data_IF_102447982744
#
_entry.id   IF_102447982744
#
_cell.length_a   1.000
_cell.length_b   1.000
_cell.length_c   1.000
_cell.angle_alpha   90.00
_cell.angle_beta   90.00
_cell.angle_gamma   90.00
#
_symmetry.space_group_name_H-M   'P 1'
#
loop_
_entity.id
_entity.type
_entity.pdbx_description
1 polymer ?
#
# COMPACT_ATOMS: atom_id res chain seq x y z
N UNK A 1 1.41 -16.80 64.11
CA UNK A 1 0.36 -17.52 63.52
C UNK A 1 0.09 -17.65 61.85
N UNK A 2 -0.06 -18.37 61.21
CA UNK A 2 -0.01 -18.22 59.57
C UNK A 2 -1.80 -18.42 59.18
N UNK A 3 -2.38 -18.90 60.03
CA UNK A 3 -3.57 -19.95 59.62
C UNK A 3 -4.71 -19.52 60.01
N UNK A 4 -5.03 -18.53 61.06
CA UNK A 4 -6.09 -17.41 61.19
C UNK A 4 -6.39 -16.16 60.54
N UNK A 5 -5.28 -15.82 59.69
CA UNK A 5 -5.38 -14.87 58.67
C UNK A 5 -6.44 -14.35 57.63
N UNK A 6 -7.00 -15.72 57.18
CA UNK A 6 -8.26 -15.71 56.40
C UNK A 6 -9.80 -15.54 57.03
N UNK A 7 -9.93 -16.07 58.30
CA UNK A 7 -11.04 -15.78 59.08
C UNK A 7 -10.58 -14.20 59.75
N UNK A 8 -9.99 -13.48 60.06
CA UNK A 8 -9.89 -12.39 60.16
C UNK A 8 -9.61 -11.30 59.35
N UNK A 9 -9.90 -11.61 58.53
CA UNK A 9 -10.00 -10.87 57.27
C UNK A 9 -11.51 -10.59 56.73
N UNK A 10 -12.34 -11.22 56.96
CA UNK A 10 -13.77 -11.30 56.28
C UNK A 10 -14.86 -10.32 56.93
N UNK A 11 -14.04 -9.92 58.17
CA UNK A 11 -14.72 -9.03 59.05
C UNK A 11 -14.36 -7.63 58.47
N UNK A 12 -13.17 -7.34 57.35
CA UNK A 12 -12.09 -6.33 57.42
C UNK A 12 -12.70 -5.61 56.22
N UNK A 13 -13.28 -3.94 56.32
CA UNK A 13 -14.01 -3.55 55.00
C UNK A 13 -12.72 -2.90 53.99
N UNK A 14 -12.98 -3.24 52.75
CA UNK A 14 -12.21 -2.80 51.38
C UNK A 14 -12.24 -1.59 51.66
N UNK A 15 -11.26 -0.60 51.70
CA UNK A 15 -11.36 0.85 51.91
C UNK A 15 -11.06 1.70 50.14
N UNK A 16 -12.06 2.21 49.55
CA UNK A 16 -11.42 2.07 48.15
C UNK A 16 -10.83 3.80 47.93
N UNK A 17 -9.60 3.79 46.88
CA UNK A 17 -9.65 5.20 46.51
C UNK A 17 -10.44 6.31 46.11
N UNK A 18 -10.22 7.33 45.84
CA UNK A 18 -10.99 8.17 45.38
C UNK A 18 -10.47 8.79 44.32
N UNK A 19 -11.39 8.96 43.06
CA UNK A 19 -11.23 9.49 41.92
C UNK A 19 -10.98 11.26 41.89
N UNK A 20 -10.38 11.44 40.44
CA UNK A 20 -10.05 13.13 40.64
C UNK A 20 -11.29 13.76 40.84
N UNK A 21 -12.00 15.42 41.22
CA UNK A 21 -12.91 15.63 41.39
C UNK A 21 -13.69 16.25 39.61
N UNK A 22 -14.56 15.98 39.09
CA UNK A 22 -14.99 16.48 37.74
C UNK A 22 -14.49 17.72 36.70
N UNK A 23 -14.94 18.59 37.90
CA UNK A 23 -13.88 20.41 37.69
C UNK A 23 -12.79 20.60 37.49
N UNK A 24 -11.67 18.86 37.65
CA UNK A 24 -10.68 18.92 37.91
C UNK A 24 -10.04 18.12 36.86
N UNK A 25 -11.18 17.41 36.22
CA UNK A 25 -10.19 16.03 35.46
C UNK A 25 -9.14 16.53 34.20
N UNK A 26 -9.17 18.04 33.49
CA UNK A 26 -8.40 18.35 32.94
C UNK A 26 -7.16 18.23 33.04
N UNK A 27 -6.62 18.22 34.28
CA UNK A 27 -5.62 17.97 35.06
C UNK A 27 -5.05 16.65 35.24
N UNK A 28 -6.00 15.40 34.52
CA UNK A 28 -5.61 14.07 34.55
C UNK A 28 -5.90 13.43 35.85
N UNK A 29 -5.20 12.71 36.50
CA UNK A 29 -5.80 11.56 37.51
C UNK A 29 -4.50 12.26 38.32
N UNK A 30 -6.10 12.54 39.62
CA UNK A 30 -5.12 12.58 41.57
C UNK A 30 -4.08 11.27 41.82
N UNK A 31 -2.61 12.13 41.50
CA UNK A 31 -1.88 11.33 42.46
C UNK A 31 -1.77 10.96 43.53
N UNK A 32 -1.59 9.48 44.31
CA UNK A 32 -1.85 9.33 45.86
C UNK A 32 -0.18 8.74 45.87
N UNK A 33 -0.84 8.66 47.09
CA UNK A 33 0.57 8.56 48.14
C UNK A 33 1.74 7.37 47.25
N UNK A 34 1.10 6.10 46.74
CA UNK A 34 2.23 5.35 46.16
C UNK A 34 2.68 6.27 44.69
N UNK A 35 1.84 6.66 44.50
CA UNK A 35 2.77 7.37 42.68
C UNK A 35 3.62 8.33 43.29
N UNK A 36 3.17 9.14 44.36
CA UNK A 36 4.36 10.56 44.73
C UNK A 36 5.75 9.64 45.10
N UNK A 37 5.56 8.29 45.51
CA UNK A 37 6.27 7.83 46.07
C UNK A 37 7.28 7.06 44.98
N UNK A 38 6.54 6.70 43.72
CA UNK A 38 7.26 6.24 42.74
C UNK A 38 7.90 7.62 42.17
N UNK A 39 7.09 8.69 41.81
CA UNK A 39 7.83 10.06 41.31
C UNK A 39 9.09 10.28 42.02
N UNK A 40 8.86 10.73 43.35
CA UNK A 40 9.96 10.71 44.31
C UNK A 40 11.32 9.70 44.25
N UNK A 41 11.12 8.76 44.01
CA UNK A 41 12.43 7.43 43.86
C UNK A 41 13.15 7.84 42.04
N UNK A 42 12.30 7.67 41.41
CA UNK A 42 12.65 8.31 39.73
C UNK A 42 13.03 9.99 39.44
N UNK A 43 12.78 10.62 40.41
CA UNK A 43 13.59 12.00 40.68
C UNK A 43 15.16 11.75 41.30
N UNK A 44 14.72 11.28 42.62
CA UNK A 44 16.23 11.51 43.20
C UNK A 44 16.99 9.87 42.34
N UNK A 45 16.60 9.12 41.80
CA UNK A 45 17.86 7.99 40.92
C UNK A 45 18.22 9.23 39.85
N UNK A 46 17.31 9.98 38.76
CA UNK A 46 18.04 11.30 37.60
C UNK A 46 18.57 12.15 38.42
N UNK A 47 18.34 12.14 39.40
CA UNK A 47 19.21 13.19 40.04
C UNK A 47 20.35 12.65 40.58
N UNK A 48 20.77 11.58 41.52
CA UNK A 48 21.89 10.54 41.36
C UNK A 48 22.39 10.50 40.42
N UNK A 49 22.12 10.09 39.26
CA UNK A 49 22.98 9.66 38.19
C UNK A 49 23.41 11.01 37.42
N UNK A 50 22.79 12.07 37.28
CA UNK A 50 23.24 13.00 36.66
C UNK A 50 24.57 13.84 37.58
N UNK A 51 24.42 13.79 39.00
CA UNK A 51 25.48 14.01 39.85
C UNK A 51 26.80 13.43 39.43
N UNK A 52 27.09 12.20 39.47
CA UNK A 52 27.46 10.73 38.95
C UNK A 52 28.29 11.49 37.49
N UNK A 53 27.11 11.66 36.48
CA UNK A 53 27.85 11.98 35.16
C UNK A 53 28.88 13.61 35.08
N UNK A 54 27.98 14.68 36.11
CA UNK A 54 29.01 15.90 36.30
C UNK A 54 30.45 15.60 37.23
N UNK A 55 29.74 14.71 37.66
CA UNK A 55 31.81 14.47 38.36
C UNK A 55 32.52 13.30 37.24
N UNK A 56 31.89 12.84 36.63
CA UNK A 56 32.93 12.12 35.46
C UNK A 56 33.27 13.13 34.67
N UNK A 57 32.62 13.98 34.10
CA UNK A 57 32.69 15.00 33.06
C UNK A 57 34.07 15.93 33.83
N UNK A 58 33.81 16.15 35.26
CA UNK A 58 35.24 17.72 35.78
C UNK A 58 36.26 16.31 36.09
N UNK A 59 36.17 15.22 36.11
CA UNK A 59 37.56 14.21 36.49
C UNK A 59 37.96 13.99 35.48
N UNK A 60 37.05 14.58 33.94
CA UNK A 60 38.14 13.96 32.62
C UNK A 60 38.97 14.48 32.15
N UNK A 61 40.12 13.38 32.08
CA UNK A 61 41.60 13.64 31.71
C UNK A 61 41.32 14.08 29.87
N UNK A 62 42.36 15.12 29.31
CA UNK A 62 41.89 15.88 28.49
C UNK A 62 42.85 15.27 27.05
N UNK A 63 43.99 14.12 27.63
CA UNK A 63 44.23 13.46 27.03
C UNK A 63 43.86 12.00 26.73
N UNK A 64 42.82 11.56 27.20
CA UNK A 64 42.26 9.96 27.18
C UNK A 64 42.21 9.57 25.57
N UNK A 65 42.84 8.53 25.15
CA UNK A 65 42.71 8.09 24.15
C UNK A 65 42.01 6.76 23.82
N UNK A 66 41.23 6.37 23.06
CA UNK A 66 40.48 5.07 23.27
C UNK A 66 39.77 5.01 21.35
N UNK A 67 40.81 3.46 21.10
CA UNK A 67 40.23 2.48 19.90
C UNK A 67 39.47 3.51 19.07
N UNK A 68 38.13 3.39 19.88
CA UNK A 68 36.68 3.63 19.11
C UNK A 68 36.50 5.00 19.12
N UNK A 69 37.41 5.64 19.48
CA UNK A 69 37.37 7.49 19.03
C UNK A 69 37.45 7.45 17.39
N UNK A 70 38.53 6.56 16.95
CA UNK A 70 39.14 6.87 15.56
C UNK A 70 37.88 6.24 14.83
N UNK A 71 36.48 5.74 14.96
CA UNK A 71 35.47 5.28 14.29
C UNK A 71 34.06 6.18 14.85
N UNK A 72 34.47 7.19 15.53
CA UNK A 72 33.55 7.98 16.14
C UNK A 72 33.87 9.37 16.43
N UNK A 73 32.81 10.40 15.76
CA UNK A 73 33.12 11.71 15.94
C UNK A 73 32.97 12.46 16.61
N UNK A 74 32.67 13.86 17.15
CA UNK A 74 31.92 14.90 17.61
C UNK A 74 31.60 15.61 16.57
N UNK A 75 30.05 16.12 16.90
CA UNK A 75 29.47 16.82 15.53
C UNK A 75 29.73 18.54 16.15
N UNK A 76 29.62 19.25 15.33
CA UNK A 76 29.67 20.91 15.76
C UNK A 76 28.87 21.13 16.93
N UNK A 77 27.93 20.29 17.02
CA UNK A 77 26.78 20.49 18.15
C UNK A 77 27.53 20.06 19.55
N UNK A 78 28.53 19.18 19.73
CA UNK A 78 29.28 18.49 20.92
C UNK A 78 28.64 16.80 21.03
N UNK A 79 27.49 16.60 20.40
CA UNK A 79 26.89 15.47 20.45
C UNK A 79 27.84 14.49 19.94
N UNK A 80 28.10 12.73 20.48
CA UNK A 80 28.94 12.29 19.65
C UNK A 80 28.33 11.37 19.09
N UNK A 81 28.81 10.78 17.58
CA UNK A 81 28.23 9.96 16.46
C UNK A 81 29.33 9.01 16.05
N UNK A 82 28.73 7.86 15.58
CA UNK A 82 29.34 6.89 15.18
C UNK A 82 29.55 6.72 14.29
N UNK A 83 30.83 6.82 13.47
CA UNK A 83 30.51 6.78 11.87
C UNK A 83 30.80 5.46 11.82
N UNK A 84 29.35 5.11 11.23
CA UNK A 84 28.75 3.88 10.64
C UNK A 84 29.72 3.68 9.38
N UNK A 85 30.41 2.26 9.64
CA UNK A 85 31.17 2.02 8.02
C UNK A 85 29.79 1.86 6.76
N UNK A 86 30.34 2.80 5.41
CA UNK A 86 29.44 2.59 4.32
C UNK A 86 29.84 1.04 4.22
N UNK A 87 28.26 0.48 4.04
CA UNK A 87 28.30 -0.91 3.80
C UNK A 87 29.04 -0.87 2.60
N UNK A 88 30.15 -2.05 2.51
CA UNK A 88 30.87 -2.23 1.43
C UNK A 88 30.61 -0.88 0.10
N UNK A 89 31.78 -0.52 -0.46
CA UNK A 89 32.15 0.38 -1.60
C UNK A 89 31.95 -0.50 -2.99
N UNK A 90 30.66 -1.11 -3.31
CA UNK A 90 30.52 -1.74 -4.44
C UNK A 90 31.24 -1.42 -5.47
N UNK A 91 32.51 -1.70 -6.24
CA UNK A 91 32.89 -0.91 -7.21
C UNK A 91 31.40 -0.61 -8.48
N UNK A 92 32.13 0.28 -8.94
CA UNK A 92 31.17 0.77 -9.93
C UNK A 92 30.82 -0.04 -11.04
N UNK A 93 31.19 -1.09 -11.28
CA UNK A 93 30.54 -2.46 -11.90
C UNK A 93 29.97 -3.53 -10.92
N UNK A 94 30.09 -3.61 -9.51
CA UNK A 94 29.18 -4.28 -8.95
C UNK A 94 27.68 -3.54 -8.95
N UNK A 95 27.61 -2.18 -8.62
CA UNK A 95 26.21 -1.45 -8.48
C UNK A 95 25.58 -1.21 -10.04
N UNK A 96 26.43 -1.69 -11.47
CA UNK A 96 25.49 -1.71 -12.68
C UNK A 96 24.90 -3.38 -12.66
N UNK A 97 25.61 -4.12 -11.93
CA UNK A 97 25.18 -5.32 -11.93
C UNK A 97 24.20 -5.78 -10.84
N UNK A 98 23.55 -5.33 -9.69
CA UNK A 98 22.75 -5.47 -8.70
C UNK A 98 21.79 -4.38 -9.54
N UNK A 99 21.56 -3.66 -10.38
CA UNK A 99 21.10 -2.63 -10.97
C UNK A 99 20.12 -3.39 -12.65
N UNK A 100 21.05 -4.52 -12.72
CA UNK A 100 20.73 -5.20 -13.87
C UNK A 100 19.70 -6.58 -13.57
N UNK A 101 20.25 -7.30 -12.67
CA UNK A 101 19.73 -8.00 -11.47
C UNK A 101 18.27 -7.41 -11.20
N UNK A 102 18.23 -6.64 -10.53
CA UNK A 102 16.72 -6.04 -10.39
C UNK A 102 15.90 -5.64 -11.71
N UNK A 103 16.57 -5.14 -12.20
CA UNK A 103 15.41 -5.21 -13.74
C UNK A 103 15.17 -6.16 -14.04
N UNK A 104 16.35 -7.24 -14.49
CA UNK A 104 15.62 -8.28 -15.32
C UNK A 104 14.14 -9.21 -13.92
N UNK A 105 14.67 -8.65 -12.92
CA UNK A 105 13.70 -9.26 -11.78
C UNK A 105 12.04 -8.84 -11.89
N UNK A 106 12.23 -7.28 -11.73
CA UNK A 106 10.69 -6.43 -12.22
C UNK A 106 10.37 -7.02 -13.29
N UNK A 107 11.13 -6.98 -14.09
CA UNK A 107 10.32 -7.11 -15.71
C UNK A 107 10.16 -9.00 -16.06
N UNK A 108 10.74 -9.39 -14.93
CA UNK A 108 10.18 -10.74 -15.14
C UNK A 108 8.40 -10.67 -14.24
N UNK A 109 8.75 -10.38 -13.20
CA UNK A 109 7.39 -10.02 -11.94
C UNK A 109 6.23 -9.27 -13.02
N UNK A 110 6.39 -8.25 -13.61
CA UNK A 110 5.57 -7.50 -14.57
C UNK A 110 5.49 -8.32 -15.78
N UNK A 111 5.87 -9.34 -16.39
CA UNK A 111 5.47 -10.28 -17.32
C UNK A 111 4.55 -11.18 -16.89
N UNK A 112 4.64 -11.77 -15.73
CA UNK A 112 4.21 -12.42 -14.53
C UNK A 112 2.57 -11.88 -14.54
N UNK A 113 2.30 -10.83 -13.88
CA UNK A 113 1.11 -10.09 -13.64
C UNK A 113 0.14 -10.21 -15.10
N UNK A 114 1.13 -9.61 -16.04
CA UNK A 114 0.51 -9.34 -17.51
C UNK A 114 -0.05 -10.62 -17.83
N UNK A 115 0.39 -11.86 -17.61
CA UNK A 115 -0.06 -13.20 -18.11
C UNK A 115 -1.18 -13.74 -17.07
N UNK A 116 -0.97 -12.99 -15.77
CA UNK A 116 -2.42 -13.27 -14.88
C UNK A 116 -3.79 -12.64 -15.05
N UNK A 117 -3.56 -11.06 -15.91
CA UNK A 117 -4.57 -10.12 -16.34
C UNK A 117 -5.20 -11.13 -17.31
N UNK A 118 -3.97 -11.32 -18.29
CA UNK A 118 -4.56 -12.19 -19.70
C UNK A 118 -5.83 -12.75 -19.42
N UNK A 119 -4.72 -14.11 -18.37
CA UNK A 119 -6.05 -15.46 -18.23
C UNK A 119 -7.52 -15.06 -17.38
N UNK A 120 -7.43 -13.75 -16.64
CA UNK A 120 -8.14 -12.96 -15.87
C UNK A 120 -9.24 -12.46 -17.15
N UNK A 121 -8.83 -11.82 -17.73
CA UNK A 121 -9.31 -10.98 -19.06
C UNK A 121 -9.94 -12.05 -19.85
N UNK A 122 -9.63 -13.61 -20.07
CA UNK A 122 -10.30 -14.39 -20.95
C UNK A 122 -11.45 -15.47 -20.18
N UNK A 123 -11.29 -15.32 -18.33
CA UNK A 123 -12.36 -16.11 -18.06
C UNK A 123 -13.13 -14.69 -17.57
N UNK A 124 -13.61 -13.94 -17.84
CA UNK A 124 -14.12 -12.54 -17.16
C UNK A 124 -14.76 -11.69 -18.55
N UNK A 125 -15.92 -12.30 -19.22
CA UNK A 125 -16.77 -11.79 -20.02
C UNK A 125 -17.28 -9.86 -20.25
N UNK A 126 -16.68 -9.22 -19.00
CA UNK A 126 -17.26 -7.86 -18.79
C UNK A 126 -18.56 -7.72 -19.21
N UNK A 127 -19.51 -8.30 -19.87
CA UNK A 127 -20.69 -8.48 -20.03
C UNK A 127 -21.70 -7.14 -19.05
N UNK A 128 -21.56 -7.19 -17.96
CA UNK A 128 -22.50 -6.53 -16.86
C UNK A 128 -21.46 -5.55 -16.44
N UNK A 129 -20.31 -5.12 -17.02
CA UNK A 129 -19.36 -3.44 -16.58
C UNK A 129 -20.18 -2.63 -17.21
N UNK A 130 -20.86 -1.64 -16.85
CA UNK A 130 -21.23 -0.31 -17.37
C UNK A 130 -19.98 0.39 -18.12
N UNK A 131 -19.03 -0.11 -18.28
CA UNK A 131 -17.97 0.59 -18.91
C UNK A 131 -17.85 1.50 -20.36
N UNK A 132 -18.69 1.35 -20.97
CA UNK A 132 -18.97 1.07 -22.67
C UNK A 132 -20.47 1.78 -22.67
N UNK A 133 -21.00 2.74 -23.08
CA UNK A 133 -22.82 3.24 -23.23
C UNK A 133 -22.57 2.71 -24.71
N UNK A 134 -22.68 1.86 -25.64
CA UNK A 134 -22.87 1.24 -26.53
C UNK A 134 -24.38 1.43 -26.91
N UNK A 135 -25.00 2.33 -28.33
CA UNK A 135 -25.40 3.12 -28.92
C UNK A 135 -26.01 1.57 -29.87
N UNK A 136 -27.57 1.22 -28.92
CA UNK A 136 -28.54 0.52 -30.32
C UNK A 136 -29.21 1.08 -31.23
N UNK A 137 -28.91 1.50 -32.45
CA UNK A 137 -29.83 2.35 -33.28
C UNK A 137 -30.60 1.46 -33.82
N UNK A 138 -32.28 1.45 -34.26
CA UNK A 138 -33.23 0.66 -34.95
C UNK A 138 -33.93 1.48 -35.79
N UNK A 139 -33.91 1.02 -37.16
CA UNK A 139 -34.30 1.68 -38.38
C UNK A 139 -35.96 1.13 -38.35
N UNK A 140 -37.00 2.36 -39.42
CA UNK A 140 -38.07 1.94 -38.81
C UNK A 140 -38.40 2.55 -40.40
N UNK A 141 -39.03 2.29 -40.90
CA UNK A 141 -39.52 2.45 -42.06
C UNK A 141 -40.67 3.59 -42.76
N UNK A 142 -41.42 4.09 -40.99
CA UNK A 142 -42.40 5.05 -41.39
C UNK A 142 -42.23 6.18 -40.06
N UNK A 143 -42.41 7.44 -40.61
CA UNK A 143 -42.54 8.02 -38.86
C UNK A 143 -43.29 7.94 -38.20
N UNK A 144 -44.50 7.27 -38.62
CA UNK A 144 -45.56 6.64 -37.52
C UNK A 144 -45.51 5.66 -37.04
N UNK A 145 -44.72 4.46 -37.10
CA UNK A 145 -44.21 3.61 -36.42
C UNK A 145 -43.06 3.90 -35.69
N UNK A 146 -42.10 4.80 -35.77
CA UNK A 146 -41.05 5.09 -34.83
C UNK A 146 -41.67 6.08 -33.84
N UNK A 147 -42.65 6.73 -33.73
CA UNK A 147 -43.36 7.11 -32.84
C UNK A 147 -44.17 6.43 -31.57
N UNK A 148 -44.91 5.48 -32.49
CA UNK A 148 -45.31 3.94 -32.06
C UNK A 148 -44.17 2.86 -31.46
N UNK A 149 -43.09 3.13 -31.51
CA UNK A 149 -42.18 1.75 -31.10
C UNK A 149 -42.24 1.45 -29.93
N UNK A 150 -41.79 0.10 -29.62
CA UNK A 150 -42.14 -0.81 -28.29
C UNK A 150 -41.03 -1.67 -28.33
N UNK A 151 -40.25 -1.26 -28.03
CA UNK A 151 -38.81 -2.50 -27.89
C UNK A 151 -39.72 -3.98 -27.17
N UNK A 152 -40.55 -3.95 -26.57
CA UNK A 152 -40.30 -5.19 -26.01
C UNK A 152 -41.38 -6.06 -27.15
N UNK A 153 -41.90 -5.75 -28.06
CA UNK A 153 -42.87 -6.10 -28.92
C UNK A 153 -41.31 -6.39 -29.99
N UNK A 154 -40.94 -5.89 -30.59
CA UNK A 154 -39.88 -5.97 -31.61
C UNK A 154 -39.58 -6.77 -30.94
N UNK A 155 -38.40 -7.04 -29.88
CA UNK A 155 -37.86 -7.78 -29.91
C UNK A 155 -38.57 -9.42 -29.30
N UNK A 156 -39.36 -9.22 -28.98
CA UNK A 156 -40.52 -10.25 -28.35
C UNK A 156 -39.95 -10.90 -26.99
N UNK A 157 -39.43 -9.74 -26.41
CA UNK A 157 -38.84 -10.53 -25.13
C UNK A 157 -39.87 -10.10 -23.39
N UNK A 158 -39.47 -10.20 -22.39
CA UNK A 158 -39.56 -9.77 -20.91
C UNK A 158 -39.07 -8.68 -20.89
N UNK A 159 -40.03 -7.20 -20.30
CA UNK A 159 -39.77 -6.21 -20.09
C UNK A 159 -38.59 -6.49 -19.04
N UNK A 160 -38.81 -6.71 -17.85
CA UNK A 160 -37.44 -7.31 -17.35
C UNK A 160 -35.77 -7.21 -17.58
N UNK A 161 -35.58 -7.72 -19.00
CA UNK A 161 -34.55 -8.09 -19.51
C UNK A 161 -33.93 -7.11 -20.62
N UNK A 162 -34.97 -6.16 -21.01
CA UNK A 162 -34.27 -5.19 -22.30
C UNK A 162 -33.36 -4.62 -21.47
N UNK A 163 -32.73 -4.09 -20.48
CA UNK A 163 -31.82 -3.56 -19.65
C UNK A 163 -30.75 -4.57 -19.96
N UNK A 164 -30.78 -5.30 -19.85
CA UNK A 164 -29.41 -6.52 -20.05
C UNK A 164 -29.24 -6.69 -21.38
N UNK A 165 -27.65 -6.04 -21.63
CA UNK A 165 -27.37 -6.34 -22.97
C UNK A 165 -27.31 -7.44 -23.84
N UNK A 166 -26.26 -8.92 -22.95
CA UNK A 166 -26.24 -9.95 -24.10
C UNK A 166 -27.77 -10.80 -23.32
N UNK A 167 -27.54 -11.77 -24.48
CA UNK A 167 -28.40 -12.88 -24.07
C UNK A 167 -29.49 -12.42 -23.93
N UNK A 168 -30.90 -12.17 -24.33
CA UNK A 168 -31.73 -11.68 -24.53
C UNK A 168 -33.06 -12.70 -25.48
N UNK A 169 -33.59 -13.98 -24.34
CA UNK A 169 -34.06 -14.71 -24.92
C UNK A 169 -35.68 -14.56 -25.73
N UNK A 170 -36.54 -14.31 -26.66
CA UNK A 170 -37.75 -14.61 -27.13
C UNK A 170 -38.37 -15.30 -26.12
N UNK A 171 -39.54 -15.26 -26.07
CA UNK A 171 -40.68 -15.53 -25.33
C UNK A 171 -40.75 -17.23 -25.65
N UNK A 172 -40.98 -17.23 -26.85
CA UNK A 172 -41.23 -18.32 -27.75
C UNK A 172 -39.93 -19.46 -27.37
N UNK A 173 -38.55 -19.18 -27.38
CA UNK A 173 -36.97 -19.53 -27.16
C UNK A 173 -37.45 -20.40 -25.73
N UNK A 174 -38.01 -19.33 -24.72
CA UNK A 174 -38.06 -19.65 -23.20
C UNK A 174 -39.48 -20.80 -22.88
N UNK A 175 -40.20 -20.99 -24.07
CA UNK A 175 -41.44 -22.16 -23.59
C UNK A 175 -40.54 -23.22 -24.20
N UNK A 176 -39.95 -23.28 -25.61
CA UNK A 176 -39.45 -24.65 -25.86
C UNK A 176 -38.40 -24.97 -25.39
N UNK A 177 -37.28 -24.29 -24.96
CA UNK A 177 -35.38 -24.83 -24.55
C UNK A 177 -35.48 -24.69 -23.00
N UNK A 178 -35.25 -26.33 -22.26
CA UNK A 178 -34.92 -25.99 -21.29
C UNK A 178 -33.42 -25.21 -20.51
N UNK A 179 -33.57 -24.18 -19.88
CA UNK A 179 -32.79 -23.66 -19.53
C UNK A 179 -31.93 -24.26 -18.09
N UNK A 180 -30.45 -24.63 -18.84
CA UNK A 180 -29.28 -24.98 -18.03
C UNK A 180 -28.88 -24.07 -17.08
N UNK A 181 -29.21 -23.40 -16.11
CA UNK A 181 -29.01 -22.38 -15.57
C UNK A 181 -29.03 -22.90 -14.10
N UNK A 182 -28.51 -22.25 -12.65
CA UNK A 182 -28.63 -22.40 -11.77
C UNK A 182 -30.23 -22.25 -11.03
N UNK A 183 -30.76 -23.43 -10.40
CA UNK A 183 -32.40 -23.17 -9.90
C UNK A 183 -32.74 -22.45 -9.04
N UNK A 184 -31.77 -22.12 -8.02
CA UNK A 184 -31.74 -21.31 -6.95
C UNK A 184 -30.95 -20.09 -6.95
N UNK A 185 -31.96 -19.16 -6.19
CA UNK A 185 -31.81 -17.91 -5.54
C UNK A 185 -30.51 -17.87 -5.08
N UNK A 186 -29.91 -18.59 -4.30
CA UNK A 186 -28.44 -18.89 -3.49
C UNK A 186 -27.45 -18.97 -4.50
N UNK A 187 -27.35 -19.91 -5.40
CA UNK A 187 -26.45 -20.20 -6.10
C UNK A 187 -26.02 -18.96 -7.14
N UNK A 188 -27.13 -18.23 -7.71
CA UNK A 188 -26.94 -17.08 -8.44
C UNK A 188 -26.02 -16.12 -7.28
N UNK A 189 -26.30 -16.04 -6.26
CA UNK A 189 -25.94 -15.23 -5.29
C UNK A 189 -24.18 -14.94 -5.19
N UNK A 190 -23.77 -17.29 -5.10
CA UNK A 190 -22.84 -17.04 -4.74
C UNK A 190 -21.93 -17.20 -5.98
N UNK A 191 -22.47 -17.35 -6.99
CA UNK A 191 -21.83 -16.90 -8.35
C UNK A 191 -21.55 -15.67 -8.87
N UNK A 192 -22.35 -14.45 -8.21
CA UNK A 192 -22.45 -13.03 -8.74
C UNK A 192 -20.93 -12.51 -7.41
N UNK A 193 -21.06 -13.17 -6.44
CA UNK A 193 -20.08 -12.99 -5.13
C UNK A 193 -18.62 -13.32 -5.48
N UNK A 194 -18.77 -14.42 -6.08
CA UNK A 194 -17.63 -14.72 -6.93
C UNK A 194 -16.86 -14.19 -8.08
N UNK A 195 -17.58 -13.61 -8.82
CA UNK A 195 -17.47 -12.86 -9.76
C UNK A 195 -17.23 -11.65 -9.64
N UNK A 196 -17.98 -10.88 -8.15
CA UNK A 196 -17.47 -9.69 -7.94
C UNK A 196 -15.94 -9.59 -7.51
N UNK A 197 -15.48 -10.69 -6.65
CA UNK A 197 -14.16 -11.13 -6.12
C UNK A 197 -13.18 -11.12 -7.61
N UNK A 198 -13.57 -12.05 -8.77
CA UNK A 198 -12.35 -11.84 -9.76
C UNK A 198 -12.40 -10.49 -10.18
N UNK A 199 -13.56 -9.57 -10.44
CA UNK A 199 -13.82 -8.19 -11.09
C UNK A 199 -12.55 -7.36 -9.77
N UNK A 200 -12.50 -7.41 -8.79
CA UNK A 200 -11.69 -7.01 -7.83
C UNK A 200 -10.22 -7.47 -7.89
N UNK A 201 -10.13 -8.43 -7.92
CA UNK A 201 -8.54 -9.47 -7.92
C UNK A 201 -7.87 -8.59 -9.63
N UNK A 202 -8.85 -8.62 -10.65
CA UNK A 202 -8.43 -7.80 -11.41
C UNK A 202 -8.00 -6.67 -11.73
N UNK A 203 -9.10 -5.35 -11.11
CA UNK A 203 -8.59 -4.35 -10.96
C UNK A 203 -7.34 -4.10 -10.34
N UNK A 204 -6.94 -4.74 -8.78
CA UNK A 204 -5.67 -4.46 -8.08
C UNK A 204 -4.38 -5.36 -8.96
N UNK A 205 -4.69 -6.10 -9.86
CA UNK A 205 -3.48 -6.59 -11.17
C UNK A 205 -3.41 -5.78 -11.90
N UNK A 206 -4.23 -4.86 -11.96
CA UNK A 206 -3.87 -3.79 -13.14
C UNK A 206 -2.90 -2.88 -12.76
N UNK A 207 -3.57 -2.47 -11.14
CA UNK A 207 -2.78 -1.44 -10.59
C UNK A 207 -1.19 -1.64 -10.45
N UNK A 208 -1.42 -2.98 -9.82
CA UNK A 208 0.09 -3.63 -10.21
C UNK A 208 0.87 -3.28 -10.68
N UNK A 209 0.66 -4.00 -12.25
CA UNK A 209 1.21 -4.25 -13.26
C UNK A 209 1.72 -3.02 -13.59
N UNK A 210 0.75 -1.28 -13.65
CA UNK A 210 0.74 -0.36 -14.15
C UNK A 210 2.17 0.01 -12.86
N UNK A 211 2.10 -0.17 -11.35
CA UNK A 211 3.26 -0.06 -10.85
C UNK A 211 4.56 -0.62 -11.27
N UNK A 212 4.46 -1.83 -11.17
CA UNK A 212 5.58 -2.57 -12.13
C UNK A 212 6.26 -1.90 -13.29
N UNK A 213 5.45 -1.50 -13.95
CA UNK A 213 5.72 -0.58 -15.37
C UNK A 213 6.60 0.76 -15.25
N UNK A 214 6.10 1.04 -14.37
CA UNK A 214 6.37 2.79 -13.94
C UNK A 214 8.24 2.32 -13.16
N UNK A 215 8.31 1.32 -12.57
CA UNK A 215 9.33 0.63 -11.72
C UNK A 215 10.54 0.48 -13.07
N UNK A 216 9.97 -0.63 -13.98
CA UNK A 216 10.62 -0.78 -15.05
C UNK A 216 11.14 0.76 -15.96
N UNK A 217 10.50 1.25 -16.20
CA UNK A 217 10.65 2.32 -16.84
C UNK A 217 11.90 3.44 -16.52
N UNK A 218 11.61 3.62 -14.98
CA UNK A 218 12.69 4.00 -14.23
C UNK A 218 14.21 3.26 -14.28
N UNK A 219 13.94 2.05 -14.00
CA UNK A 219 15.42 1.90 -13.91
C UNK A 219 15.74 1.67 -15.28
N UNK A 220 15.25 1.50 -16.23
CA UNK A 220 15.80 1.55 -17.68
C UNK A 220 16.40 2.69 -18.31
N UNK A 221 15.68 3.90 -17.35
CA UNK A 221 16.14 5.11 -17.85
C UNK A 221 17.32 5.65 -16.93
N UNK A 222 17.39 4.78 -15.57
CA UNK A 222 18.60 5.44 -14.84
C UNK A 222 19.64 4.57 -15.30
N UNK A 223 19.45 3.30 -15.89
CA UNK A 223 20.94 2.39 -16.57
C UNK A 223 21.21 2.89 -18.12
N UNK A 224 20.49 3.55 -18.71
CA UNK A 224 20.40 4.22 -20.23
C UNK A 224 21.47 5.78 -19.82
N UNK A 225 20.88 6.44 -18.62
CA UNK A 225 21.59 7.67 -18.20
C UNK A 225 23.03 7.11 -17.61
N UNK A 226 23.54 6.28 -16.81
CA UNK A 226 24.65 5.70 -16.19
C UNK A 226 25.31 5.37 -17.52
N UNK A 227 24.69 4.46 -18.74
CA UNK A 227 25.49 4.10 -19.74
C UNK A 227 26.13 5.62 -20.92
N UNK A 228 25.42 6.79 -20.47
CA UNK A 228 26.12 7.45 -21.04
C UNK A 228 26.93 8.41 -20.60
N UNK A 229 26.81 8.47 -19.28
CA UNK A 229 28.13 9.24 -18.06
C UNK A 229 29.17 8.23 -19.02
N UNK A 230 30.25 8.77 -20.27
CA UNK A 230 31.24 8.78 -20.47
C UNK A 230 31.43 9.14 -22.14
N UNK A 231 29.91 9.52 -22.76
CA UNK A 231 30.40 9.86 -23.85
C UNK A 231 29.92 11.36 -23.94
N UNK A 232 30.73 12.16 -25.01
CA UNK A 232 30.62 13.76 -25.28
C UNK A 232 29.33 14.01 -25.00
N UNK A 233 28.25 13.67 -25.76
CA UNK A 233 27.13 14.01 -25.82
C UNK A 233 26.41 13.41 -24.31
N UNK A 234 26.18 14.33 -23.47
CA UNK A 234 24.88 13.95 -22.53
C UNK A 234 23.41 14.81 -22.66
N UNK A 235 22.74 13.51 -22.40
CA UNK A 235 21.04 13.31 -22.94
C UNK A 235 20.70 14.64 -21.86
N UNK A 236 19.30 15.76 -22.71
CA UNK A 236 18.75 16.66 -21.33
C UNK A 236 17.56 16.00 -21.23
N UNK A 237 17.78 16.80 -19.71
CA UNK A 237 16.25 15.81 -18.90
C UNK A 237 15.06 17.27 -19.46
N UNK A 238 14.21 16.74 -19.75
CA UNK A 238 13.04 17.29 -20.24
C UNK A 238 11.77 17.37 -19.13
N UNK A 239 11.64 15.92 -18.34
CA UNK A 239 10.64 16.10 -17.55
C UNK A 239 11.09 15.69 -15.90
N UNK A 240 10.88 16.20 -14.71
CA UNK A 240 11.18 15.78 -13.76
C UNK A 240 10.49 14.07 -13.57
N UNK A 241 11.64 13.60 -12.28
CA UNK A 241 10.73 12.11 -11.95
C UNK A 241 9.57 12.63 -11.07
N UNK A 242 8.27 11.80 -11.06
CA UNK A 242 7.12 11.91 -10.56
C UNK A 242 6.61 10.41 -9.80
N UNK A 243 6.10 10.42 -8.69
CA UNK A 243 5.67 9.16 -8.51
C UNK A 243 5.24 8.34 -9.29
N UNK A 244 4.46 8.20 -10.02
CA UNK A 244 3.77 7.38 -10.90
C UNK A 244 4.21 7.29 -12.30
N UNK A 245 5.53 8.00 -12.79
CA UNK A 245 6.08 8.80 -13.92
C UNK A 245 7.60 8.51 -14.07
N UNK A 246 8.32 7.82 -15.18
CA UNK A 246 9.54 7.81 -15.17
C UNK A 246 10.21 9.35 -16.14
N UNK A 247 11.45 9.89 -15.48
CA UNK A 247 11.73 10.85 -15.89
C UNK A 247 11.76 10.99 -17.29
N UNK A 248 11.85 12.17 -18.19
CA UNK A 248 12.26 11.53 -19.43
C UNK A 248 13.21 12.67 -19.97
N UNK A 249 14.04 12.23 -20.99
CA UNK A 249 15.23 12.40 -21.32
C UNK A 249 14.94 12.67 -22.89
N UNK A 250 15.95 13.92 -23.25
CA UNK A 250 16.19 13.75 -24.86
C UNK A 250 17.82 13.44 -25.11
N UNK A 251 17.68 12.72 -25.67
CA UNK A 251 19.22 12.01 -26.44
C UNK A 251 19.59 12.93 -27.85
N UNK A 252 20.47 12.90 -27.49
CA UNK A 252 21.03 14.06 -29.30
C UNK A 252 21.26 12.61 -30.26
N UNK A 253 20.60 12.97 -31.19
CA UNK A 253 21.00 11.74 -32.60
C UNK A 253 22.40 11.50 -32.92
N UNK A 254 23.09 10.71 -32.59
CA UNK A 254 24.35 9.89 -32.88
C UNK A 254 23.97 8.64 -33.66
N UNK A 255 24.48 8.80 -34.39
CA UNK A 255 25.12 7.06 -35.48
C UNK A 255 25.95 6.32 -34.65
N UNK A 256 25.55 5.63 -34.14
CA UNK A 256 26.19 4.55 -33.08
C UNK A 256 27.19 3.81 -34.50
N UNK A 257 28.74 4.14 -34.24
CA UNK A 257 29.88 3.26 -34.59
C UNK A 257 30.01 2.04 -34.64
#
# INVERSE_FOLDING_TARGET
MSSLKRSSKTGQRIHRERTQPESRAHFGLLEKKKDYIQRARDYNYKKGKLQRLRQKALNRNPDEFHFHMIRSHIGEDGVHYESIPEPDEDTLVQKKLKDLQNLKYVKHRLNVENQKIEKLRATLHFADTVVAKNTHTIFVDTKKEAKSFDPVKHFKTLKEILDRRYNRPRISTLQTSGIINAKRKDDVKQTDHERRKMYSELLKRMQRANELKIVVEKLEVKRNVVESKGKELRPKKIAKEELMKAPVYKWIYERKK
#
